data_IF_741768431435
#
_entry.id   IF_741768431435
#
_cell.length_a   1.000
_cell.length_b   1.000
_cell.length_c   1.000
_cell.angle_alpha   90.00
_cell.angle_beta   90.00
_cell.angle_gamma   90.00
#
_symmetry.space_group_name_H-M   'P 1'
#
loop_
_entity.id
_entity.type
_entity.pdbx_description
1 polymer ?
#
# COMPACT_ATOMS: atom_id res chain seq x y z
N UNK A 1 -15.20 -1.07 17.15
CA UNK A 1 -14.46 -1.20 17.66
C UNK A 1 -14.01 -0.08 18.54
N UNK A 2 -12.67 -0.35 19.57
CA UNK A 2 -12.23 0.60 20.51
C UNK A 2 -12.15 1.83 19.93
N UNK A 3 -12.54 2.84 20.44
CA UNK A 3 -11.67 4.39 20.22
C UNK A 3 -10.17 4.27 20.66
N UNK A 4 -9.28 4.35 20.04
CA UNK A 4 -8.18 4.49 20.23
C UNK A 4 -6.99 5.73 19.67
N UNK A 5 -7.59 7.07 19.61
CA UNK A 5 -7.16 8.43 19.10
C UNK A 5 -5.61 8.26 19.33
N UNK A 6 -4.93 8.05 20.70
CA UNK A 6 -3.41 7.89 20.77
C UNK A 6 -2.93 7.17 19.79
N UNK A 7 -3.16 6.33 19.23
CA UNK A 7 -2.48 5.42 18.20
C UNK A 7 -3.05 6.05 16.43
N UNK A 8 -3.74 6.84 16.46
CA UNK A 8 -4.00 7.63 15.18
C UNK A 8 -3.04 8.00 14.58
N UNK A 9 -2.50 7.50 13.13
CA UNK A 9 -1.38 8.59 12.18
C UNK A 9 -2.42 8.91 11.17
N UNK A 10 -2.46 10.52 11.42
CA UNK A 10 -3.29 10.84 10.34
C UNK A 10 -2.66 12.11 9.88
N UNK A 11 -0.99 12.22 9.70
CA UNK A 11 -0.23 13.32 8.98
C UNK A 11 -0.06 12.32 8.06
N UNK A 12 -0.17 13.29 6.59
CA UNK A 12 -0.20 12.18 5.78
C UNK A 12 1.44 12.36 5.22
N UNK A 13 2.19 13.43 5.68
CA UNK A 13 3.63 13.39 5.40
C UNK A 13 4.57 12.43 5.76
N UNK A 14 3.82 11.96 7.26
CA UNK A 14 4.49 10.38 7.86
C UNK A 14 3.87 9.45 7.04
N UNK A 15 3.26 9.28 6.99
CA UNK A 15 2.21 8.48 5.78
C UNK A 15 3.08 7.86 4.28
N UNK A 16 3.37 9.05 3.89
CA UNK A 16 4.74 9.13 2.59
C UNK A 16 5.65 8.99 2.59
N UNK A 17 6.34 9.15 4.27
CA UNK A 17 7.82 8.96 4.93
C UNK A 17 7.42 6.99 4.61
N UNK A 18 6.42 6.59 5.40
CA UNK A 18 6.60 5.26 5.81
C UNK A 18 6.47 4.39 4.21
N UNK A 19 5.79 5.02 3.20
CA UNK A 19 5.42 4.57 1.97
C UNK A 19 7.21 3.99 1.27
N UNK A 20 7.85 5.35 1.20
CA UNK A 20 8.96 6.03 1.18
C UNK A 20 9.95 4.55 1.65
N UNK A 21 10.39 4.08 2.88
CA UNK A 21 10.84 3.50 3.38
C UNK A 21 10.70 2.14 3.70
N UNK A 22 9.55 1.72 3.22
CA UNK A 22 9.05 0.18 3.27
C UNK A 22 7.98 0.29 1.41
N UNK A 23 8.82 0.42 0.85
CA UNK A 23 7.98 0.31 -0.46
C UNK A 23 7.51 -1.11 -1.09
N UNK A 24 6.99 -2.06 -0.41
CA UNK A 24 6.52 -3.30 -0.45
C UNK A 24 4.91 -3.30 0.26
N UNK A 25 3.91 -3.62 -0.56
CA UNK A 25 2.86 -3.20 -0.23
C UNK A 25 2.08 -4.68 -0.33
N UNK A 26 0.89 -4.79 0.41
CA UNK A 26 -0.57 -6.27 0.33
C UNK A 26 -1.21 -5.56 -0.67
N UNK A 27 -1.81 -5.56 -1.42
CA UNK A 27 -3.10 -5.60 -2.45
C UNK A 27 -3.92 -6.65 -1.97
N UNK A 28 -5.06 -5.94 -1.36
CA UNK A 28 -6.34 -6.61 -1.25
C UNK A 28 -7.24 -6.34 -2.23
N UNK A 29 -7.80 -7.50 -2.90
CA UNK A 29 -9.03 -6.99 -3.48
C UNK A 29 -10.36 -8.02 -3.06
N UNK A 30 -11.17 -7.42 -2.94
CA UNK A 30 -12.93 -8.14 -2.72
C UNK A 30 -13.30 -8.33 -4.72
N UNK A 31 -13.28 -9.49 -5.13
CA UNK A 31 -13.71 -10.19 -5.80
C UNK A 31 -14.80 -11.26 -6.46
N UNK A 32 -15.08 -11.38 -7.01
CA UNK A 32 -16.38 -12.23 -7.55
C UNK A 32 -16.47 -13.64 -7.27
N UNK A 33 -14.75 -13.59 -6.55
CA UNK A 33 -14.91 -15.35 -6.37
C UNK A 33 -14.08 -15.30 -4.54
N UNK A 34 -14.11 -14.26 -4.11
CA UNK A 34 -13.98 -14.05 -2.88
C UNK A 34 -12.26 -13.14 -2.07
N UNK A 35 -11.95 -12.43 -1.37
CA UNK A 35 -10.96 -11.82 -1.39
C UNK A 35 -9.73 -12.47 -2.02
N UNK A 36 -9.08 -11.73 -2.97
CA UNK A 36 -7.14 -11.42 -3.41
C UNK A 36 -6.59 -10.90 -3.22
N UNK A 37 -5.19 -11.09 -2.41
CA UNK A 37 -3.97 -10.53 -2.04
C UNK A 37 -3.08 -11.18 -2.95
N UNK A 38 -2.28 -9.76 -3.13
CA UNK A 38 -0.68 -10.08 -3.95
C UNK A 38 0.08 -9.01 -3.12
N UNK A 39 1.16 -9.11 -3.13
CA UNK A 39 2.54 -8.52 -2.69
C UNK A 39 2.97 -7.54 -4.25
N UNK A 40 3.15 -6.26 -4.25
CA UNK A 40 3.99 -5.52 -4.91
C UNK A 40 4.50 -4.42 -4.58
N UNK A 41 5.68 -4.05 -5.51
CA UNK A 41 6.22 -2.88 -5.29
C UNK A 41 5.46 -1.82 -5.29
N UNK A 42 5.44 -0.28 -4.32
CA UNK A 42 4.52 0.68 -4.47
C UNK A 42 5.62 1.33 -4.75
N UNK A 43 5.31 2.54 -5.65
CA UNK A 43 5.81 4.43 -5.05
C UNK A 43 4.82 5.67 -4.77
N UNK A 44 5.43 6.31 -4.68
CA UNK A 44 4.44 7.62 -4.23
C UNK A 44 4.94 8.02 -5.94
N UNK A 45 3.29 8.71 -6.23
CA UNK A 45 3.28 9.65 -7.25
C UNK A 45 3.27 10.86 -7.19
N UNK A 46 4.75 11.54 -7.02
CA UNK A 46 4.90 13.16 -6.22
C UNK A 46 4.49 14.00 -7.60
N UNK A 47 4.13 14.07 -8.60
CA UNK A 47 3.48 14.81 -9.77
C UNK A 47 1.97 14.61 -9.56
N UNK A 48 1.73 14.68 -8.22
CA UNK A 48 -0.08 14.71 -7.80
C UNK A 48 0.12 15.31 -6.39
N UNK A 49 -1.19 16.26 -6.36
CA UNK A 49 -0.76 16.82 -4.86
C UNK A 49 -1.64 16.04 -4.24
N UNK A 50 -2.61 14.93 -4.60
CA UNK A 50 -3.24 14.01 -3.66
C UNK A 50 -2.31 13.05 -3.50
N UNK A 51 -2.56 11.94 -2.18
CA UNK A 51 -2.06 11.07 -1.92
C UNK A 51 -2.02 9.48 -3.15
N UNK A 52 -1.19 9.68 -3.82
CA UNK A 52 -1.13 8.78 -4.79
C UNK A 52 -0.23 7.43 -4.95
N UNK A 53 -0.70 6.13 -5.08
CA UNK A 53 0.09 4.97 -5.32
C UNK A 53 0.41 4.89 -6.74
N UNK A 54 1.62 4.63 -7.14
CA UNK A 54 1.90 3.86 -8.39
C UNK A 54 2.47 2.31 -8.56
N UNK A 55 1.96 0.91 -8.93
CA UNK A 55 2.46 0.16 -8.75
C UNK A 55 2.42 -0.42 -10.30
N UNK A 56 3.20 -1.84 -10.42
CA UNK A 56 2.62 -2.40 -11.58
C UNK A 56 2.56 -4.12 -11.67
N UNK A 57 0.73 -4.56 -11.77
CA UNK A 57 0.99 -6.07 -11.43
C UNK A 57 0.91 -6.74 -12.92
N UNK A 58 1.52 -8.13 -12.31
CA UNK A 58 1.47 -9.03 -13.64
C UNK A 58 0.28 -9.40 -13.80
N UNK A 59 0.29 -9.43 -15.53
CA UNK A 59 -1.63 -9.71 -16.07
C UNK A 59 -2.49 -10.67 -15.38
N UNK A 60 -1.49 -11.66 -14.95
CA UNK A 60 -3.12 -12.73 -14.27
C UNK A 60 -2.81 -12.21 -12.99
N UNK A 61 -2.26 -11.67 -12.15
CA UNK A 61 -2.84 -10.95 -10.80
C UNK A 61 -3.71 -9.85 -11.10
N UNK A 62 -3.49 -9.08 -12.25
CA UNK A 62 -4.34 -8.12 -13.06
C UNK A 62 -6.02 -8.44 -13.09
N UNK A 63 -5.95 -9.88 -13.43
CA UNK A 63 -7.07 -10.47 -13.64
C UNK A 63 -7.94 -10.78 -12.09
N UNK A 64 -7.13 -11.56 -11.79
CA UNK A 64 -7.41 -11.99 -10.10
C UNK A 64 -7.49 -11.11 -9.55
N UNK A 65 -7.28 -10.11 -9.42
CA UNK A 65 -8.20 -8.90 -8.72
C UNK A 65 -8.87 -8.24 -9.48
N UNK A 66 -9.56 -9.02 -10.62
CA UNK A 66 -10.57 -8.39 -11.34
C UNK A 66 -10.82 -6.92 -11.80
N UNK A 67 -9.30 -5.96 -11.61
CA UNK A 67 -8.82 -4.74 -12.23
C UNK A 67 -9.12 -4.65 -13.67
N UNK A 68 -8.29 -5.62 -14.71
CA UNK A 68 -8.72 -6.06 -15.74
C UNK A 68 -9.01 -4.54 -17.08
N UNK A 69 -8.01 -3.67 -16.89
CA UNK A 69 -8.59 -2.09 -17.21
C UNK A 69 -7.48 -2.58 -18.78
N UNK A 70 -6.78 -3.12 -18.82
CA UNK A 70 -6.48 -2.82 -20.06
C UNK A 70 -6.75 -4.42 -21.17
N UNK A 71 -7.12 -5.24 -20.49
CA UNK A 71 -8.02 -6.36 -21.16
C UNK A 71 -9.55 -5.81 -21.52
N UNK A 72 -10.50 -4.74 -20.78
CA UNK A 72 -11.15 -4.37 -21.48
C UNK A 72 -11.11 -3.01 -22.04
N UNK A 73 -9.99 -2.79 -22.11
CA UNK A 73 -10.02 -1.02 -23.00
C UNK A 73 -9.40 -1.47 -24.43
N UNK A 74 -8.66 -2.85 -24.63
CA UNK A 74 -8.89 -4.09 -25.69
C UNK A 74 -9.81 -4.38 -26.47
N UNK A 75 -10.25 -4.97 -25.33
CA UNK A 75 -11.77 -5.74 -25.84
C UNK A 75 -12.34 -4.49 -26.60
N UNK A 76 -12.81 -3.16 -25.89
CA UNK A 76 -13.74 -2.32 -26.26
C UNK A 76 -13.16 -1.80 -28.05
N UNK A 77 -11.93 -1.46 -28.31
CA UNK A 77 -11.46 -1.01 -29.61
C UNK A 77 -11.70 -2.37 -30.34
N UNK A 78 -11.06 -3.28 -30.34
CA UNK A 78 -10.59 -4.29 -31.24
C UNK A 78 -12.21 -5.32 -31.54
N UNK A 79 -13.16 -5.27 -30.51
CA UNK A 79 -14.56 -5.81 -31.12
C UNK A 79 -15.22 -6.01 -32.04
N UNK A 80 -15.01 -4.29 -32.30
CA UNK A 80 -15.50 -4.59 -34.26
C UNK A 80 -15.17 -4.34 -35.63
N UNK A 81 -13.48 -5.16 -34.92
CA UNK A 81 -12.74 -5.52 -35.91
C UNK A 81 -12.69 -6.92 -36.11
N UNK A 82 -12.87 -7.30 -37.60
CA UNK A 82 -12.90 -8.91 -37.80
C UNK A 82 -12.21 -9.93 -37.69
N UNK A 83 -10.89 -8.82 -37.69
CA UNK A 83 -9.70 -9.64 -36.62
C UNK A 83 -9.09 -9.27 -35.01
N UNK A 84 -9.95 -8.43 -34.54
CA UNK A 84 -10.18 -8.35 -33.11
C UNK A 84 -9.37 -8.97 -32.35
N UNK A 85 -8.07 -8.78 -31.34
CA UNK A 85 -7.26 -9.43 -30.27
C UNK A 85 -8.31 -9.23 -29.25
N UNK A 86 -8.27 -10.22 -28.49
CA UNK A 86 -8.73 -10.20 -27.23
C UNK A 86 -7.64 -10.63 -26.44
N UNK A 87 -7.24 -10.00 -24.98
CA UNK A 87 -5.59 -10.12 -24.48
C UNK A 87 -5.69 -11.32 -23.55
N UNK A 88 -7.42 -11.91 -23.79
CA UNK A 88 -7.48 -13.20 -22.93
C UNK A 88 -7.39 -14.20 -23.90
N UNK A 89 -7.20 -13.92 -25.48
CA UNK A 89 -7.34 -15.57 -26.40
C UNK A 89 -6.30 -15.83 -27.07
N UNK A 90 -4.60 -15.09 -26.87
CA UNK A 90 -3.51 -15.38 -27.90
C UNK A 90 -2.41 -16.36 -26.81
N UNK A 91 -2.49 -17.13 -26.54
CA UNK A 91 -1.87 -17.88 -25.53
C UNK A 91 -0.39 -18.22 -26.42
N UNK A 92 0.24 -17.93 -28.08
CA UNK A 92 1.25 -18.07 -28.28
C UNK A 92 2.50 -17.07 -28.75
N UNK A 93 1.95 -15.71 -29.24
CA UNK A 93 2.80 -14.75 -29.68
C UNK A 93 3.24 -13.49 -28.94
N UNK A 94 2.65 -13.60 -27.72
CA UNK A 94 2.57 -12.34 -27.20
C UNK A 94 3.35 -12.03 -26.29
N UNK A 95 4.63 -12.45 -25.37
CA UNK A 95 5.27 -12.66 -23.95
C UNK A 95 6.42 -12.23 -24.08
N UNK A 96 7.01 -11.13 -25.05
CA UNK A 96 8.36 -10.73 -24.95
C UNK A 96 8.02 -9.06 -24.95
N UNK A 97 8.37 -8.76 -23.35
CA UNK A 97 9.30 -7.44 -23.09
C UNK A 97 8.12 -6.51 -22.55
N UNK A 98 6.66 -6.30 -22.69
CA UNK A 98 6.12 -5.15 -22.75
C UNK A 98 4.85 -5.63 -22.34
N UNK A 99 4.50 -6.53 -22.61
CA UNK A 99 3.09 -7.49 -22.23
C UNK A 99 2.35 -8.42 -20.99
N UNK A 100 3.52 -8.21 -20.10
CA UNK A 100 3.29 -9.06 -19.08
C UNK A 100 2.48 -8.49 -18.07
N UNK A 101 2.51 -6.94 -17.77
CA UNK A 101 2.44 -5.90 -16.49
C UNK A 101 1.66 -5.48 -17.30
N UNK A 102 0.55 -4.44 -16.07
CA UNK A 102 -0.46 -3.37 -16.15
C UNK A 102 0.57 -2.76 -15.46
N UNK A 103 0.45 -1.77 -15.72
CA UNK A 103 1.13 -0.18 -14.97
C UNK A 103 -1.00 0.29 -14.26
N UNK A 104 -0.59 0.30 -12.75
CA UNK A 104 -1.62 0.99 -11.68
C UNK A 104 -1.31 2.55 -11.47
N UNK A 105 -2.13 3.21 -11.05
CA UNK A 105 -2.01 4.03 -10.21
C UNK A 105 -3.80 4.35 -9.60
N UNK A 106 -3.15 4.20 -8.22
CA UNK A 106 -4.07 4.36 -6.97
C UNK A 106 -4.17 5.49 -6.83
N UNK A 107 -5.31 6.11 -6.29
CA UNK A 107 -5.41 7.78 -5.86
C UNK A 107 -5.78 6.77 -4.68
N UNK A 108 -5.67 7.63 -3.03
CA UNK A 108 -6.10 7.07 -2.14
C UNK A 108 -6.56 8.22 -1.81
N UNK A 109 -8.04 6.82 -1.71
CA UNK A 109 -9.80 8.19 -0.96
C UNK A 109 -9.69 8.07 0.34
N UNK A 110 -8.95 6.88 0.93
CA UNK A 110 -8.93 7.17 2.27
C UNK A 110 -8.05 6.07 3.20
N UNK A 111 -7.40 6.83 4.05
CA UNK A 111 -6.48 5.45 4.54
C UNK A 111 -6.83 5.72 6.43
N UNK A 112 -6.52 4.00 6.60
CA UNK A 112 -6.77 4.13 8.22
C UNK A 112 -5.39 3.77 8.56
N UNK A 113 -4.39 4.39 9.55
CA UNK A 113 -3.28 4.40 9.67
C UNK A 113 -3.20 4.38 11.68
N UNK A 114 -2.54 3.28 12.16
CA UNK A 114 -2.12 3.51 13.46
C UNK A 114 -0.49 2.91 13.88
N UNK A 115 -0.17 3.47 14.58
CA UNK A 115 1.45 3.35 15.40
C UNK A 115 0.75 3.14 17.13
N UNK A 116 1.79 1.91 17.47
CA UNK A 116 1.19 1.38 18.34
C UNK A 116 3.04 1.67 18.69
N UNK A 117 3.31 2.41 20.05
CA UNK A 117 5.15 2.90 19.77
C UNK A 117 5.32 2.70 21.61
N UNK A 118 4.35 2.24 22.47
CA UNK A 118 4.49 2.21 23.64
C UNK A 118 4.08 3.93 24.21
N UNK A 119 3.25 4.46 23.34
CA UNK A 119 2.27 5.77 23.82
C UNK A 119 1.71 5.93 25.18
N UNK A 120 2.08 5.31 25.48
CA UNK A 120 0.44 5.04 26.49
C UNK A 120 1.59 4.71 27.93
N UNK A 121 2.72 4.58 28.05
CA UNK A 121 4.16 4.63 29.27
C UNK A 121 3.96 6.09 29.63
N UNK A 122 4.60 5.99 30.38
CA UNK A 122 5.28 7.45 31.36
C UNK A 122 6.36 7.78 30.22
N UNK A 123 7.30 8.73 30.14
CA UNK A 123 8.35 9.63 29.44
C UNK A 123 9.36 8.78 29.74
N UNK A 124 9.89 8.24 31.07
CA UNK A 124 11.23 7.90 31.43
C UNK A 124 10.49 6.13 31.19
N UNK A 125 9.74 5.57 30.91
CA UNK A 125 9.90 4.35 30.94
C UNK A 125 9.49 4.27 29.08
N UNK A 126 9.08 4.99 27.87
CA UNK A 126 9.16 5.38 26.89
C UNK A 126 10.37 5.42 26.23
N UNK A 127 11.64 6.00 26.85
CA UNK A 127 13.12 6.51 26.33
C UNK A 127 13.69 5.17 26.67
N UNK A 128 13.45 4.89 28.06
CA UNK A 128 14.31 3.30 27.81
C UNK A 128 14.03 2.25 27.25
N UNK A 129 12.95 1.84 26.47
CA UNK A 129 12.28 1.28 25.48
C UNK A 129 13.00 1.69 24.40
N UNK A 130 12.82 2.73 24.28
CA UNK A 130 13.47 3.91 22.84
C UNK A 130 14.79 2.95 23.08
N UNK A 131 15.62 3.30 23.79
CA UNK A 131 17.26 3.15 24.22
C UNK A 131 17.81 1.44 23.87
N UNK A 132 16.70 0.68 24.54
CA UNK A 132 16.60 -0.79 24.40
C UNK A 132 16.87 -1.32 22.91
N UNK A 133 15.43 -0.69 22.12
CA UNK A 133 15.59 -0.79 20.42
C UNK A 133 16.99 -0.26 19.66
N UNK A 134 17.20 0.79 20.06
CA UNK A 134 18.11 1.65 19.54
C UNK A 134 19.48 0.40 18.82
N UNK A 135 19.76 0.15 19.14
CA UNK A 135 20.82 -1.15 18.53
C UNK A 135 20.39 -2.31 17.55
N UNK A 136 18.84 -2.79 17.90
CA UNK A 136 18.60 -4.39 17.35
C UNK A 136 17.49 -3.31 15.66
N UNK A 137 17.18 -2.19 16.14
CA UNK A 137 16.05 -1.46 14.82
C UNK A 137 16.08 -0.07 15.57
N UNK A 138 16.96 0.47 15.21
CA UNK A 138 17.12 2.06 15.11
C UNK A 138 16.39 2.77 14.51
N UNK A 139 15.38 2.41 13.63
CA UNK A 139 14.78 3.04 13.22
C UNK A 139 13.63 3.15 13.36
N UNK A 140 13.00 2.27 14.15
CA UNK A 140 12.00 2.17 15.50
C UNK A 140 11.85 2.91 16.57
N UNK A 141 13.42 2.74 16.72
CA UNK A 141 13.58 3.48 17.85
C UNK A 141 13.49 4.80 17.75
N UNK A 142 13.64 5.48 16.67
CA UNK A 142 14.10 6.83 16.26
C UNK A 142 12.24 7.23 16.05
N UNK A 143 11.33 6.56 15.38
CA UNK A 143 9.73 6.52 15.50
C UNK A 143 9.25 6.65 16.91
N UNK A 144 9.84 5.57 17.82
CA UNK A 144 9.39 5.46 19.22
C UNK A 144 9.70 6.85 19.79
N UNK A 145 10.64 8.04 19.61
CA UNK A 145 11.01 9.35 19.98
C UNK A 145 9.83 9.70 19.63
N UNK A 146 10.05 10.43 17.98
CA UNK A 146 8.89 11.04 17.36
C UNK A 146 7.40 11.05 17.42
N UNK A 147 7.09 9.91 18.07
CA UNK A 147 5.75 9.50 18.30
C UNK A 147 5.30 10.73 19.68
N UNK A 148 4.61 11.21 19.53
CA UNK A 148 4.20 12.48 20.52
C UNK A 148 2.77 11.34 21.26
N UNK A 149 2.59 10.75 22.76
CA UNK A 149 1.66 10.20 23.04
C UNK A 149 0.52 11.67 23.73
N UNK A 150 -0.55 11.76 22.91
CA UNK A 150 -1.35 12.67 24.20
C UNK A 150 -2.71 12.09 24.65
N UNK A 151 -2.33 12.31 25.98
CA UNK A 151 -3.31 11.44 27.07
C UNK A 151 -2.16 11.34 28.27
N UNK A 152 -3.07 10.92 29.36
CA UNK A 152 -2.31 10.24 30.56
C UNK A 152 -1.83 9.29 30.77
N UNK A 153 -0.60 9.00 31.25
CA UNK A 153 -0.32 7.39 31.01
C UNK A 153 -1.09 6.52 31.95
N UNK A 154 -1.19 5.17 31.70
CA UNK A 154 -1.75 4.38 32.61
C UNK A 154 -1.12 4.25 33.36
N UNK A 155 -1.75 4.48 34.82
CA UNK A 155 -1.49 4.01 36.00
C UNK A 155 -0.73 2.72 35.87
N UNK A 156 0.64 2.71 36.08
CA UNK A 156 1.58 1.26 36.34
C UNK A 156 0.70 0.39 37.41
#
# INVERSE_FOLDING_TARGET
>A
MRNTPRYLLTDVDEIKRLIRQHPWATFVSSTTNGLVASHYPVLLDESRDELTLVSHFGRPDDLLHELALLARLTDHFEQNYPRGRSLLEDEAGTRRAAKGAVGLRVPITRFDARAKLSQNKSPEVRERIAEEFATRNPDLAEQMRRATGDGEPYSD
#
